data_IF_804679634025
#
_entry.id   IF_804679634025
#
_cell.length_a   1.000
_cell.length_b   1.000
_cell.length_c   1.000
_cell.angle_alpha   90.00
_cell.angle_beta   90.00
_cell.angle_gamma   90.00
#
_symmetry.space_group_name_H-M   'P 1'
#
loop_
_entity.id
_entity.type
_entity.pdbx_description
1 polymer ?
#
# COMPACT_ATOMS: atom_id res chain seq x y z
N UNK A 1 -9.10 -26.78 -55.42
CA UNK A 1 -7.81 -27.38 -54.87
C UNK A 1 -7.60 -26.07 -53.67
N UNK A 2 -8.48 -25.51 -52.36
CA UNK A 2 -8.29 -24.82 -51.87
C UNK A 2 -6.77 -25.05 -50.81
N UNK A 3 -6.31 -24.05 -51.28
CA UNK A 3 -5.21 -24.21 -50.51
C UNK A 3 -5.47 -23.28 -48.90
N UNK A 4 -5.24 -24.53 -47.91
CA UNK A 4 -5.52 -23.97 -46.45
C UNK A 4 -4.40 -22.95 -46.24
N UNK A 5 -4.35 -21.74 -45.85
CA UNK A 5 -3.74 -20.36 -45.03
C UNK A 5 -3.24 -21.08 -43.84
N UNK A 6 -2.75 -21.87 -43.30
CA UNK A 6 -2.26 -22.41 -41.90
C UNK A 6 -1.65 -20.92 -41.58
N UNK A 7 -2.30 -20.11 -40.78
CA UNK A 7 -2.21 -19.00 -39.92
C UNK A 7 -1.27 -19.55 -38.87
N UNK A 8 0.81 -19.55 -39.23
CA UNK A 8 0.89 -20.00 -37.79
C UNK A 8 0.39 -18.74 -36.43
N UNK A 9 -0.05 -18.99 -35.25
CA UNK A 9 0.64 -18.51 -34.07
C UNK A 9 2.00 -18.44 -33.83
N UNK A 10 2.07 -17.01 -34.02
CA UNK A 10 3.24 -16.50 -33.61
C UNK A 10 3.45 -16.74 -31.84
N UNK A 11 4.29 -17.66 -31.28
CA UNK A 11 4.19 -17.95 -29.97
C UNK A 11 4.80 -17.15 -29.20
N UNK A 12 4.21 -16.27 -28.49
CA UNK A 12 5.02 -15.38 -28.13
C UNK A 12 6.04 -15.52 -26.88
N UNK A 13 7.23 -15.01 -27.38
CA UNK A 13 8.41 -15.08 -26.91
C UNK A 13 8.84 -15.47 -25.40
N UNK A 14 9.08 -16.08 -24.54
CA UNK A 14 8.89 -16.13 -23.26
C UNK A 14 10.07 -15.04 -22.80
N UNK A 15 10.43 -14.61 -22.93
CA UNK A 15 11.76 -12.89 -22.97
C UNK A 15 10.40 -11.69 -22.81
N UNK A 16 9.34 -11.97 -24.05
CA UNK A 16 8.44 -10.89 -23.92
C UNK A 16 7.24 -11.22 -23.31
N UNK A 17 6.73 -11.71 -22.65
CA UNK A 17 6.08 -11.77 -21.32
C UNK A 17 6.64 -11.09 -20.23
N UNK A 18 7.89 -11.02 -20.26
CA UNK A 18 8.53 -9.79 -18.70
C UNK A 18 8.29 -8.54 -19.53
N UNK A 19 7.86 -8.08 -18.73
CA UNK A 19 7.36 -6.54 -18.87
C UNK A 19 7.01 -5.68 -17.74
N UNK A 20 6.86 -4.49 -17.78
CA UNK A 20 6.89 -3.08 -16.96
C UNK A 20 7.99 -3.17 -16.14
N UNK A 21 7.96 -1.61 -15.11
CA UNK A 21 9.30 -1.18 -14.56
C UNK A 21 8.92 -1.45 -12.82
N UNK A 22 9.93 -2.61 -12.42
CA UNK A 22 10.05 -2.45 -10.98
C UNK A 22 10.77 -1.74 -10.13
N UNK A 23 10.80 -1.28 -9.06
CA UNK A 23 11.47 -0.98 -8.39
C UNK A 23 12.29 -1.48 -7.12
N UNK A 24 13.54 -1.60 -6.95
CA UNK A 24 14.13 -2.68 -5.62
C UNK A 24 14.68 -1.33 -4.76
N UNK A 25 14.15 -1.44 -3.97
CA UNK A 25 13.99 -0.59 -2.65
C UNK A 25 14.85 -1.67 -1.46
N UNK A 26 15.65 -0.44 -0.75
CA UNK A 26 16.07 -1.47 0.67
C UNK A 26 15.64 -1.40 1.59
N UNK A 27 15.20 -2.63 2.45
CA UNK A 27 14.58 -2.12 3.64
C UNK A 27 15.27 -2.38 4.46
N UNK A 28 16.09 -1.26 4.89
CA UNK A 28 16.43 -1.50 6.48
C UNK A 28 16.84 -2.88 6.89
N UNK A 29 18.53 -3.13 7.02
CA UNK A 29 19.10 -3.76 7.46
C UNK A 29 19.95 -3.19 8.29
N UNK A 30 20.68 -2.17 7.58
CA UNK A 30 21.14 -1.30 8.91
C UNK A 30 21.02 0.28 8.90
N UNK A 31 20.16 0.56 10.21
CA UNK A 31 20.07 1.77 10.99
C UNK A 31 20.83 2.96 10.49
N UNK A 32 22.10 2.61 10.61
CA UNK A 32 23.46 4.22 10.59
C UNK A 32 23.25 4.68 9.54
N UNK A 33 23.51 4.27 8.74
CA UNK A 33 23.75 4.63 7.08
C UNK A 33 22.37 5.19 6.28
N UNK A 34 21.15 5.03 6.99
CA UNK A 34 20.30 5.08 6.35
C UNK A 34 19.03 6.60 7.06
N UNK A 35 19.61 6.47 8.26
CA UNK A 35 19.26 7.31 9.32
C UNK A 35 20.18 8.94 9.17
N UNK A 36 21.77 8.65 8.74
CA UNK A 36 22.41 9.55 8.51
C UNK A 36 21.11 11.25 7.92
N UNK A 37 21.47 11.93 8.95
CA UNK A 37 20.87 13.34 8.39
C UNK A 37 21.07 13.92 7.05
N UNK A 38 19.97 14.33 6.41
CA UNK A 38 20.45 14.89 4.77
C UNK A 38 21.49 15.73 5.26
N UNK A 39 21.58 16.14 6.45
CA UNK A 39 22.29 17.74 6.66
C UNK A 39 23.63 17.07 7.52
N UNK A 40 23.98 15.99 7.47
CA UNK A 40 25.14 15.60 8.24
C UNK A 40 26.35 15.24 7.31
N UNK A 41 27.63 15.31 7.24
CA UNK A 41 28.63 15.17 6.20
C UNK A 41 28.34 13.56 5.31
N UNK A 42 27.45 12.12 6.51
CA UNK A 42 28.04 11.17 6.41
C UNK A 42 27.29 11.19 5.16
N UNK A 43 26.06 11.77 4.77
CA UNK A 43 24.95 11.59 3.93
C UNK A 43 25.98 11.60 2.08
N UNK A 44 26.72 13.16 2.29
CA UNK A 44 27.28 13.12 1.06
C UNK A 44 28.19 11.91 0.87
N UNK A 45 29.57 11.54 1.91
CA UNK A 45 30.20 10.48 1.64
C UNK A 45 29.67 9.02 1.47
N UNK A 46 28.20 8.85 1.98
CA UNK A 46 27.96 7.52 1.50
C UNK A 46 26.65 7.95 0.31
N UNK A 47 26.77 9.37 -0.04
CA UNK A 47 25.91 9.10 -1.62
C UNK A 47 25.48 8.10 -2.45
N UNK A 48 27.08 8.16 -2.44
CA UNK A 48 27.62 6.86 -3.61
C UNK A 48 27.64 5.55 -3.24
N UNK A 49 27.32 5.45 -2.20
CA UNK A 49 26.96 3.73 -1.72
C UNK A 49 26.33 2.90 -2.01
N UNK A 50 26.71 1.50 -3.09
CA UNK A 50 25.54 1.06 -3.22
C UNK A 50 25.87 -0.55 -3.18
N UNK A 51 25.00 -1.54 -2.83
CA UNK A 51 25.08 -2.70 -2.60
C UNK A 51 25.13 -3.53 -3.62
N UNK A 52 26.51 -4.62 -4.07
CA UNK A 52 26.56 -5.69 -5.19
C UNK A 52 26.12 -6.62 -4.38
N UNK A 53 25.07 -7.07 -5.57
CA UNK A 53 24.28 -8.48 -5.25
C UNK A 53 24.41 -9.08 -6.35
N UNK A 54 24.62 -10.68 -6.35
CA UNK A 54 24.96 -11.58 -6.99
C UNK A 54 23.47 -13.03 -7.04
N UNK A 55 23.58 -13.67 -8.02
CA UNK A 55 22.44 -14.74 -8.03
C UNK A 55 22.75 -15.56 -6.54
N UNK A 56 21.60 -15.84 -5.92
CA UNK A 56 21.76 -16.77 -4.28
C UNK A 56 21.71 -18.14 -4.94
N UNK A 57 22.62 -18.95 -4.22
CA UNK A 57 22.93 -20.40 -4.42
C UNK A 57 21.58 -21.07 -3.18
N UNK A 58 20.96 -21.92 -4.48
CA UNK A 58 19.88 -22.76 -3.46
C UNK A 58 20.65 -23.27 -2.17
N UNK A 59 19.82 -24.77 -1.55
CA UNK A 59 20.09 -25.56 -0.10
C UNK A 59 21.18 -25.97 -0.80
N UNK A 60 21.26 -26.68 -2.28
CA UNK A 60 22.08 -27.79 -2.92
C UNK A 60 23.77 -26.86 -3.70
N UNK A 61 23.53 -25.87 -3.32
CA UNK A 61 24.53 -24.70 -4.16
C UNK A 61 24.56 -24.42 -5.57
N UNK A 62 23.52 -25.10 -6.06
CA UNK A 62 22.71 -24.39 -7.63
C UNK A 62 22.86 -23.23 -7.86
N UNK A 63 22.77 -22.52 -8.98
CA UNK A 63 22.73 -21.15 -8.69
C UNK A 63 21.41 -21.14 -8.97
N UNK A 64 20.43 -19.88 -8.32
CA UNK A 64 19.45 -19.76 -8.72
C UNK A 64 19.30 -18.72 -9.94
N UNK A 65 18.75 -19.20 -10.84
CA UNK A 65 18.52 -18.12 -11.94
C UNK A 65 16.95 -17.56 -11.96
N UNK A 66 16.46 -18.06 -12.19
CA UNK A 66 14.42 -17.72 -12.34
C UNK A 66 14.80 -18.74 -13.31
N UNK A 67 15.23 -19.14 -14.35
CA UNK A 67 14.96 -20.30 -15.51
C UNK A 67 15.47 -21.56 -15.50
N UNK A 68 16.21 -22.25 -14.11
CA UNK A 68 16.17 -23.66 -13.61
C UNK A 68 15.93 -24.61 -14.66
N UNK A 69 14.18 -24.01 -14.87
CA UNK A 69 13.08 -25.11 -15.66
C UNK A 69 12.61 -24.65 -16.68
N UNK A 70 13.39 -23.29 -17.49
CA UNK A 70 12.62 -23.23 -18.65
C UNK A 70 14.07 -22.98 -19.56
N UNK A 71 14.35 -23.68 -20.25
CA UNK A 71 15.52 -24.00 -21.06
C UNK A 71 15.44 -22.89 -22.09
N UNK A 72 14.31 -22.70 -22.72
CA UNK A 72 13.63 -22.03 -23.62
C UNK A 72 13.80 -20.13 -23.32
N UNK A 73 13.88 -19.84 -21.97
CA UNK A 73 13.99 -18.17 -21.39
C UNK A 73 15.18 -18.49 -21.31
N UNK A 74 15.84 -19.44 -21.34
CA UNK A 74 17.42 -19.08 -21.06
C UNK A 74 18.45 -18.69 -22.32
N UNK A 75 17.80 -19.58 -23.33
CA UNK A 75 18.59 -19.32 -24.54
C UNK A 75 17.89 -18.03 -25.24
N UNK A 76 16.85 -17.31 -25.17
CA UNK A 76 16.23 -15.98 -25.46
C UNK A 76 17.10 -15.01 -25.15
N UNK A 77 17.21 -15.41 -23.22
CA UNK A 77 18.70 -14.20 -23.28
C UNK A 77 19.61 -14.45 -23.72
N UNK A 78 20.15 -15.58 -23.62
CA UNK A 78 22.07 -15.89 -24.42
C UNK A 78 21.76 -15.10 -25.61
N UNK A 79 20.63 -15.11 -26.38
CA UNK A 79 20.58 -14.84 -27.88
C UNK A 79 20.61 -13.31 -27.44
N UNK A 80 19.35 -12.52 -26.91
CA UNK A 80 19.49 -11.04 -26.97
C UNK A 80 20.58 -10.44 -25.61
N UNK A 81 21.17 -11.43 -25.10
CA UNK A 81 22.39 -10.84 -24.84
C UNK A 81 23.40 -10.97 -25.50
N UNK A 82 23.83 -11.36 -26.39
CA UNK A 82 25.14 -12.06 -27.19
C UNK A 82 25.56 -13.18 -26.54
N UNK A 83 25.04 -13.73 -25.80
CA UNK A 83 26.08 -14.42 -25.13
C UNK A 83 26.04 -16.17 -25.68
N UNK A 84 27.82 -16.84 -25.38
CA UNK A 84 27.48 -18.39 -26.01
C UNK A 84 26.34 -19.12 -25.33
N UNK A 85 25.74 -20.01 -25.98
CA UNK A 85 24.61 -21.10 -25.67
C UNK A 85 25.30 -21.78 -24.39
N UNK A 86 24.40 -21.58 -23.28
CA UNK A 86 24.86 -22.59 -21.85
C UNK A 86 25.64 -21.62 -21.41
N UNK A 87 25.29 -20.35 -21.55
CA UNK A 87 25.95 -19.03 -20.75
C UNK A 87 25.50 -18.87 -19.29
N UNK A 88 24.09 -18.63 -19.43
CA UNK A 88 23.38 -18.52 -18.42
C UNK A 88 22.55 -19.86 -17.58
N UNK A 89 23.10 -20.95 -17.51
CA UNK A 89 22.68 -22.39 -17.22
C UNK A 89 23.14 -22.14 -15.36
N UNK A 90 22.66 -22.54 -14.42
CA UNK A 90 22.38 -22.72 -13.34
C UNK A 90 24.31 -23.40 -12.95
N UNK A 91 24.70 -24.13 -13.51
CA UNK A 91 25.99 -24.79 -13.61
C UNK A 91 27.13 -24.10 -13.54
N UNK A 92 26.67 -22.82 -14.72
CA UNK A 92 28.44 -22.00 -15.03
C UNK A 92 28.57 -21.40 -14.12
N UNK A 93 29.25 -21.49 -12.87
CA UNK A 93 30.20 -21.08 -11.72
C UNK A 93 31.42 -19.88 -11.91
N UNK A 94 31.23 -20.01 -13.42
CA UNK A 94 32.40 -18.99 -14.22
C UNK A 94 31.14 -17.69 -14.45
N UNK A 95 30.07 -18.17 -14.96
CA UNK A 95 29.12 -16.75 -15.37
C UNK A 95 28.79 -15.78 -13.57
N UNK A 96 27.90 -16.78 -13.09
CA UNK A 96 27.28 -16.40 -12.29
C UNK A 96 28.57 -15.51 -10.79
N UNK A 97 29.77 -16.59 -10.71
CA UNK A 97 30.53 -16.44 -9.15
C UNK A 97 32.19 -15.85 -10.03
N UNK A 98 32.16 -15.70 -10.81
CA UNK A 98 33.52 -15.34 -11.47
C UNK A 98 34.27 -16.17 -11.55
N UNK A 99 35.82 -16.20 -11.85
CA UNK A 99 36.92 -17.02 -11.81
C UNK A 99 37.93 -16.00 -12.16
N UNK A 100 39.28 -16.09 -11.50
CA UNK A 100 41.05 -15.74 -12.09
C UNK A 100 41.25 -16.79 -12.98
N UNK A 101 41.70 -16.13 -14.07
CA UNK A 101 41.76 -17.02 -15.29
C UNK A 101 43.56 -17.35 -14.89
N UNK A 102 44.21 -18.52 -14.37
CA UNK A 102 45.62 -18.87 -14.54
C UNK A 102 46.41 -18.66 -15.71
N UNK A 103 46.08 -18.54 -16.26
CA UNK A 103 46.73 -18.47 -17.51
C UNK A 103 47.02 -16.84 -17.95
N UNK A 104 45.99 -16.27 -18.08
CA UNK A 104 46.58 -14.84 -18.42
C UNK A 104 46.41 -14.15 -17.24
N UNK A 105 46.36 -14.03 -16.05
CA UNK A 105 46.40 -13.80 -14.58
C UNK A 105 45.16 -12.77 -14.02
N UNK A 106 43.92 -12.83 -14.80
CA UNK A 106 43.14 -11.70 -15.07
C UNK A 106 42.02 -12.22 -14.50
N UNK A 107 41.16 -11.26 -13.51
CA UNK A 107 40.02 -11.90 -13.02
C UNK A 107 38.87 -11.41 -14.00
N UNK A 108 38.06 -12.62 -13.96
CA UNK A 108 36.66 -12.46 -14.62
C UNK A 108 35.66 -12.10 -13.64
N UNK A 109 35.45 -11.31 -14.22
CA UNK A 109 33.96 -10.57 -13.00
C UNK A 109 32.51 -11.56 -13.16
N UNK A 110 32.18 -12.00 -12.16
CA UNK A 110 30.54 -12.46 -11.59
C UNK A 110 29.24 -11.55 -12.60
N UNK A 111 28.28 -12.29 -12.65
CA UNK A 111 27.42 -11.25 -12.88
C UNK A 111 26.89 -10.48 -11.71
N UNK A 112 26.59 -9.83 -11.42
CA UNK A 112 26.84 -8.92 -10.88
C UNK A 112 25.49 -7.44 -10.64
N UNK A 113 24.86 -7.00 -9.72
CA UNK A 113 23.94 -6.20 -10.31
C UNK A 113 24.06 -5.06 -8.35
N UNK A 114 24.13 -3.35 -9.40
CA UNK A 114 24.53 -2.36 -8.30
C UNK A 114 23.12 -2.40 -7.79
N UNK A 115 22.70 -2.51 -6.48
CA UNK A 115 21.91 -1.67 -5.54
C UNK A 115 22.01 -0.33 -5.38
N UNK A 116 21.50 1.09 -5.30
CA UNK A 116 22.12 2.44 -4.99
C UNK A 116 21.57 2.60 -3.39
N UNK A 117 21.79 3.55 -2.82
CA UNK A 117 21.16 3.77 -1.35
C UNK A 117 19.62 4.10 -1.87
N UNK A 118 19.35 4.94 -2.95
CA UNK A 118 17.90 4.93 -3.19
C UNK A 118 16.88 4.37 -4.31
N UNK A 119 17.67 2.96 -4.33
CA UNK A 119 16.60 2.11 -5.11
C UNK A 119 17.35 1.47 -6.64
N UNK A 120 16.65 0.80 -7.19
CA UNK A 120 17.49 0.20 -8.80
C UNK A 120 16.07 0.35 -9.51
N UNK A 121 15.82 1.22 -10.86
CA UNK A 121 14.61 1.29 -11.21
C UNK A 121 15.16 -0.32 -12.45
N UNK A 122 14.57 -1.20 -12.83
CA UNK A 122 14.44 -2.17 -13.57
C UNK A 122 13.41 -1.64 -14.62
N UNK A 123 13.24 -1.40 -15.59
CA UNK A 123 12.83 -1.04 -17.25
C UNK A 123 12.86 -2.24 -17.58
N UNK A 124 12.11 -3.38 -17.06
CA UNK A 124 12.16 -4.18 -17.87
C UNK A 124 11.46 -4.25 -19.50
N UNK A 125 10.96 -3.49 -19.87
CA UNK A 125 9.90 -3.01 -20.93
C UNK A 125 11.11 -2.73 -22.30
N UNK A 126 12.49 -2.10 -21.96
CA UNK A 126 13.04 -1.34 -22.81
C UNK A 126 14.65 -2.08 -22.42
N UNK A 127 14.93 -2.66 -21.51
CA UNK A 127 15.99 -2.93 -21.13
C UNK A 127 16.15 -4.70 -20.62
N UNK A 128 16.93 -5.77 -21.62
CA UNK A 128 17.10 -7.20 -21.12
C UNK A 128 18.24 -7.42 -20.09
N UNK A 129 19.17 -6.64 -20.06
CA UNK A 129 19.52 -6.46 -18.46
C UNK A 129 18.89 -6.57 -17.50
N UNK A 130 17.98 -5.57 -17.24
CA UNK A 130 16.80 -5.60 -16.56
C UNK A 130 15.69 -6.66 -16.34
N UNK A 131 15.52 -7.41 -17.55
CA UNK A 131 14.72 -8.50 -17.39
C UNK A 131 15.62 -9.49 -17.02
N UNK A 132 16.96 -9.67 -16.66
CA UNK A 132 18.14 -10.69 -16.79
C UNK A 132 17.63 -10.58 -14.97
N UNK A 133 17.78 -9.40 -14.79
CA UNK A 133 17.68 -9.10 -12.92
C UNK A 133 16.95 -9.21 -11.91
N UNK A 134 15.64 -8.95 -12.99
CA UNK A 134 14.22 -9.40 -12.55
C UNK A 134 14.40 -10.86 -12.49
N UNK A 135 14.27 -11.83 -13.66
CA UNK A 135 13.99 -12.93 -13.26
C UNK A 135 14.74 -13.68 -12.40
N UNK A 136 16.46 -13.25 -11.85
CA UNK A 136 17.44 -13.61 -11.16
C UNK A 136 16.84 -13.34 -9.45
N UNK A 137 16.29 -12.32 -9.40
CA UNK A 137 15.60 -11.82 -8.11
C UNK A 137 13.93 -12.47 -7.80
N UNK A 138 13.27 -13.07 -9.04
CA UNK A 138 11.97 -13.57 -8.52
C UNK A 138 12.28 -14.88 -8.29
N UNK A 139 13.36 -15.69 -9.11
CA UNK A 139 13.73 -16.87 -8.64
C UNK A 139 14.61 -17.07 -7.04
N UNK A 140 14.87 -16.06 -6.82
CA UNK A 140 15.26 -16.00 -5.79
C UNK A 140 14.13 -16.19 -4.40
N UNK A 141 13.07 -15.22 -4.70
CA UNK A 141 11.98 -14.52 -3.83
C UNK A 141 11.30 -16.28 -4.19
N UNK A 142 11.23 -17.69 -5.00
CA UNK A 142 10.24 -18.46 -5.10
C UNK A 142 11.42 -19.47 -4.50
N UNK A 143 12.78 -19.60 -4.70
CA UNK A 143 13.72 -20.66 -4.54
C UNK A 143 13.64 -21.05 -3.42
N UNK A 144 14.39 -19.71 -2.62
CA UNK A 144 14.81 -19.96 -1.46
C UNK A 144 13.96 -19.88 0.16
N UNK A 145 14.26 -20.53 0.90
CA UNK A 145 13.28 -20.49 2.70
C UNK A 145 13.51 -18.91 3.05
N UNK A 146 14.65 -18.78 2.77
CA UNK A 146 15.07 -17.28 3.48
C UNK A 146 15.75 -15.92 2.18
N UNK A 147 15.16 -15.62 1.38
CA UNK A 147 14.74 -14.99 0.31
C UNK A 147 15.29 -13.57 0.77
N UNK A 148 16.29 -12.96 0.05
CA UNK A 148 16.67 -11.80 0.32
C UNK A 148 15.62 -10.37 -0.36
N UNK A 149 15.07 -10.87 -0.91
CA UNK A 149 14.22 -9.93 -1.76
C UNK A 149 12.50 -9.98 -1.34
N UNK A 150 11.49 -9.38 -1.71
CA UNK A 150 10.30 -9.52 -1.43
C UNK A 150 9.53 -8.72 -2.20
N UNK A 151 8.55 -9.27 -2.71
CA UNK A 151 7.15 -8.50 -3.76
C UNK A 151 6.43 -7.23 -3.11
N UNK A 152 6.45 -7.43 -1.43
CA UNK A 152 5.60 -6.33 -0.46
C UNK A 152 6.54 -6.05 0.44
N UNK A 153 6.16 -4.84 1.47
CA UNK A 153 6.55 -4.39 2.59
C UNK A 153 5.88 -5.55 3.51
N UNK A 154 4.80 -6.19 3.28
CA UNK A 154 4.12 -6.76 4.28
C UNK A 154 4.60 -8.44 4.31
N UNK A 155 4.94 -8.67 3.29
CA UNK A 155 5.76 -10.08 2.72
C UNK A 155 7.47 -9.97 3.54
N UNK A 156 8.30 -8.64 3.59
CA UNK A 156 9.40 -8.47 3.98
C UNK A 156 9.12 -8.19 5.42
N UNK A 157 8.01 -7.97 6.38
CA UNK A 157 8.36 -7.39 7.41
C UNK A 157 7.90 -9.14 8.45
N UNK A 158 7.55 -10.36 7.59
CA UNK A 158 7.59 -11.87 7.78
C UNK A 158 8.87 -12.39 7.80
N UNK A 159 9.81 -12.05 6.90
CA UNK A 159 10.91 -12.27 6.78
C UNK A 159 11.96 -11.32 7.73
N UNK A 160 12.88 -11.51 8.70
CA UNK A 160 13.66 -10.54 9.25
C UNK A 160 14.97 -10.31 8.94
N UNK A 161 15.26 -11.45 7.17
CA UNK A 161 16.84 -11.56 6.47
C UNK A 161 16.48 -10.77 5.26
N UNK A 162 15.28 -10.24 5.07
CA UNK A 162 14.61 -9.38 3.61
C UNK A 162 15.55 -8.19 4.20
N UNK A 163 16.51 -7.77 2.84
CA UNK A 163 16.94 -7.00 2.58
C UNK A 163 16.38 -5.74 1.66
N UNK A 164 15.53 -6.18 0.53
CA UNK A 164 14.75 -5.36 -0.51
C UNK A 164 13.55 -5.50 -0.74
N UNK A 165 12.51 -4.89 -1.27
CA UNK A 165 11.38 -4.94 -1.60
C UNK A 165 11.27 -4.75 -3.31
N UNK A 166 10.78 -5.81 -4.10
CA UNK A 166 10.58 -5.61 -5.49
C UNK A 166 9.24 -4.98 -5.43
N UNK A 167 9.25 -4.11 -5.80
CA UNK A 167 7.49 -3.33 -6.18
C UNK A 167 7.42 -2.94 -7.94
N UNK A 168 6.22 -2.91 -8.13
CA UNK A 168 5.81 -2.43 -9.62
C UNK A 168 5.44 -1.17 -9.21
N UNK A 169 6.54 -0.30 -10.20
CA UNK A 169 5.69 1.17 -9.61
C UNK A 169 4.53 1.56 -10.52
N UNK A 170 3.86 1.01 -11.61
CA UNK A 170 3.06 0.71 -12.40
C UNK A 170 1.46 0.69 -10.93
N UNK A 171 1.65 -0.18 -10.16
CA UNK A 171 1.02 -0.61 -9.26
C UNK A 171 0.85 0.35 -7.84
N UNK A 172 2.45 0.76 -7.64
CA UNK A 172 2.48 1.90 -6.62
C UNK A 172 1.68 3.12 -7.46
N UNK A 173 1.96 3.70 -8.54
CA UNK A 173 1.36 4.65 -8.96
C UNK A 173 -0.27 5.02 -9.03
N UNK A 174 -0.59 3.52 -9.25
CA UNK A 174 -1.97 3.46 -9.10
C UNK A 174 -2.60 3.14 -7.47
N UNK A 175 -1.79 2.88 -7.21
CA UNK A 175 -2.41 2.76 -5.11
C UNK A 175 -1.86 4.33 -4.72
N UNK A 176 -1.24 4.82 -4.89
CA UNK A 176 -0.81 6.78 -4.84
C UNK A 176 -1.71 7.11 -5.66
N UNK A 177 -2.08 7.06 -6.56
CA UNK A 177 -3.39 7.85 -7.41
C UNK A 177 -4.89 7.86 -6.72
N UNK A 178 -5.09 6.43 -6.58
CA UNK A 178 -6.60 6.05 -5.63
C UNK A 178 -6.36 7.14 -4.40
N UNK A 179 -5.26 7.17 -3.65
CA UNK A 179 -5.14 7.47 -2.21
C UNK A 179 -5.57 9.29 -2.55
N UNK A 180 -4.53 9.97 -3.64
CA UNK A 180 -5.01 11.00 -3.83
C UNK A 180 -6.23 11.50 -4.38
N UNK A 181 -6.78 10.39 -5.14
CA UNK A 181 -8.25 10.87 -5.82
C UNK A 181 -9.51 10.72 -4.29
N UNK A 182 -9.43 9.81 -3.43
CA UNK A 182 -10.27 9.85 -2.14
C UNK A 182 -9.59 11.64 -1.26
N UNK A 183 -8.45 11.93 -1.73
CA UNK A 183 -8.08 13.59 -0.83
C UNK A 183 -8.63 14.24 -1.44
N UNK A 184 -8.46 14.19 -2.77
CA UNK A 184 -9.17 15.08 -3.21
C UNK A 184 -10.60 15.35 -3.59
N UNK A 185 -11.09 14.28 -3.26
CA UNK A 185 -13.06 13.77 -3.18
C UNK A 185 -13.07 14.33 -1.95
N UNK A 186 -12.16 14.37 -0.51
CA UNK A 186 -12.72 14.82 0.55
C UNK A 186 -12.76 16.31 1.05
N UNK A 187 -11.16 16.79 0.23
CA UNK A 187 -11.53 18.34 0.35
C UNK A 187 -12.51 19.37 -0.71
N UNK A 188 -12.71 18.91 -1.95
CA UNK A 188 -13.84 18.88 -2.69
C UNK A 188 -15.51 18.94 -1.93
N UNK A 189 -15.77 17.67 -1.09
CA UNK A 189 -16.69 17.44 -0.24
C UNK A 189 -16.80 18.82 0.97
N UNK A 190 -15.67 18.57 1.66
CA UNK A 190 -15.44 19.75 2.80
C UNK A 190 -15.53 21.09 2.18
N UNK A 191 -15.56 21.83 0.79
CA UNK A 191 -15.68 23.18 0.78
C UNK A 191 -16.43 23.38 0.32
N UNK A 192 -17.64 22.17 -0.02
CA UNK A 192 -19.46 22.31 -0.12
C UNK A 192 -20.05 22.48 1.38
N UNK A 193 -19.37 22.12 2.45
CA UNK A 193 -19.83 21.88 3.48
C UNK A 193 -20.15 23.63 4.04
N UNK A 194 -21.70 23.52 4.55
CA UNK A 194 -21.76 24.87 5.40
C UNK A 194 -21.42 24.61 6.81
N UNK A 195 -21.24 25.75 7.50
CA UNK A 195 -20.25 25.60 8.90
C UNK A 195 -21.46 24.74 9.64
N UNK A 196 -23.13 24.76 9.47
CA UNK A 196 -23.55 23.73 10.33
C UNK A 196 -23.64 22.70 10.02
N UNK A 197 -23.58 22.09 8.54
CA UNK A 197 -23.12 20.64 8.70
C UNK A 197 -21.42 20.34 9.14
N UNK A 198 -20.71 21.22 8.90
CA UNK A 198 -19.35 20.51 9.41
C UNK A 198 -19.54 20.81 11.18
N UNK A 199 -20.50 21.30 11.63
CA UNK A 199 -20.39 21.24 13.11
C UNK A 199 -21.38 20.27 13.61
N UNK A 200 -22.35 19.85 13.04
CA UNK A 200 -23.14 18.21 12.53
C UNK A 200 -22.31 16.82 12.31
N UNK A 201 -21.43 16.88 11.54
CA UNK A 201 -20.13 16.19 11.46
C UNK A 201 -19.23 15.81 12.17
N UNK A 202 -18.88 17.03 13.04
CA UNK A 202 -17.82 17.09 14.42
C UNK A 202 -18.85 16.25 15.41
N UNK A 203 -19.78 16.43 15.50
CA UNK A 203 -20.52 15.90 16.84
C UNK A 203 -20.84 14.84 16.34
N UNK A 204 -20.93 13.96 15.49
CA UNK A 204 -20.72 12.15 14.91
C UNK A 204 -19.53 12.23 14.80
N UNK A 205 -18.65 12.41 14.48
CA UNK A 205 -17.14 11.55 14.22
C UNK A 205 -16.72 11.32 16.09
N UNK A 206 -15.98 10.29 15.24
CA UNK A 206 -15.22 9.58 16.68
C UNK A 206 -16.20 9.37 18.00
N UNK A 207 -17.68 9.44 17.53
CA UNK A 207 -18.90 9.14 18.56
C UNK A 207 -18.42 10.15 19.23
N UNK A 208 -18.63 11.62 18.73
CA UNK A 208 -19.17 12.30 18.94
C UNK A 208 -18.40 13.06 20.40
N UNK A 209 -16.98 12.78 20.00
CA UNK A 209 -15.55 13.34 20.99
C UNK A 209 -15.57 14.78 20.71
N UNK A 210 -15.94 15.24 19.49
CA UNK A 210 -15.71 16.59 19.61
C UNK A 210 -16.82 17.60 20.46
N UNK A 211 -16.38 18.00 21.39
CA UNK A 211 -17.65 18.96 21.84
C UNK A 211 -17.67 20.47 21.26
N UNK A 212 -18.30 20.53 20.13
CA UNK A 212 -19.00 21.78 19.20
C UNK A 212 -20.13 22.18 19.86
N UNK A 213 -19.96 23.80 20.03
CA UNK A 213 -21.70 24.38 20.36
C UNK A 213 -21.15 25.78 19.55
N UNK A 214 -22.71 26.55 19.63
CA UNK A 214 -23.32 27.07 18.83
C UNK A 214 -21.89 28.75 19.27
N UNK A 215 -21.39 28.67 20.02
CA UNK A 215 -20.27 29.25 20.32
C UNK A 215 -19.08 29.31 20.05
N UNK A 216 -18.79 27.70 19.42
CA UNK A 216 -17.36 27.75 18.83
C UNK A 216 -17.28 28.70 17.57
N UNK A 217 -15.92 28.96 17.79
CA UNK A 217 -15.82 29.81 16.14
C UNK A 217 -15.89 29.38 14.91
N UNK A 218 -16.27 29.91 13.97
CA UNK A 218 -15.93 29.11 12.54
C UNK A 218 -14.53 28.67 11.85
N UNK A 219 -13.72 29.22 12.51
CA UNK A 219 -12.75 28.83 12.02
C UNK A 219 -11.88 28.05 12.58
N UNK A 220 -12.12 27.39 13.78
CA UNK A 220 -11.74 26.40 14.56
C UNK A 220 -12.42 25.07 14.28
N UNK A 221 -14.06 25.30 14.21
CA UNK A 221 -14.66 24.22 13.50
C UNK A 221 -13.89 23.58 11.91
N UNK A 222 -13.89 24.32 11.54
CA UNK A 222 -13.23 24.53 9.83
C UNK A 222 -11.30 23.80 10.06
N UNK A 223 -10.83 24.41 10.97
CA UNK A 223 -9.62 24.05 10.81
C UNK A 223 -9.74 22.55 11.44
N UNK A 224 -10.85 21.80 12.25
CA UNK A 224 -10.92 20.67 12.91
C UNK A 224 -11.26 19.56 12.08
N UNK A 225 -11.99 20.48 11.36
CA UNK A 225 -12.64 19.03 10.00
C UNK A 225 -11.32 19.10 9.27
N UNK A 226 -11.17 20.24 8.92
CA UNK A 226 -9.49 20.26 8.12
C UNK A 226 -8.33 18.92 8.41
N UNK A 227 -7.85 18.85 9.68
CA UNK A 227 -7.06 18.40 10.21
C UNK A 227 -7.70 16.34 10.00
N UNK A 228 -8.71 16.35 10.15
CA UNK A 228 -9.76 15.25 10.09
C UNK A 228 -9.57 14.79 8.78
N UNK A 229 -9.72 15.77 7.91
CA UNK A 229 -9.45 15.19 6.20
C UNK A 229 -8.59 15.04 5.83
N UNK A 230 -7.26 15.71 6.30
CA UNK A 230 -5.72 15.30 6.24
C UNK A 230 -5.04 13.98 6.76
N UNK A 231 -6.22 13.60 7.75
CA UNK A 231 -5.67 12.24 8.38
C UNK A 231 -6.28 11.10 8.01
N UNK A 232 -7.73 11.02 8.04
CA UNK A 232 -8.37 10.64 7.83
C UNK A 232 -9.57 10.63 6.51
N UNK A 233 -9.16 11.22 5.71
CA UNK A 233 -10.19 11.44 4.11
C UNK A 233 -11.34 10.27 3.75
N UNK A 234 -10.94 8.99 4.12
CA UNK A 234 -11.83 7.58 4.04
C UNK A 234 -12.80 7.94 4.59
N UNK A 235 -12.46 8.38 5.97
CA UNK A 235 -13.53 8.14 7.25
C UNK A 235 -14.28 9.55 6.71
N UNK A 236 -13.55 10.12 6.47
CA UNK A 236 -14.56 11.70 6.37
C UNK A 236 -15.82 11.24 5.04
N UNK A 237 -15.24 11.00 4.07
CA UNK A 237 -16.53 10.58 2.93
C UNK A 237 -17.44 9.67 3.85
N UNK A 238 -16.74 8.51 4.25
CA UNK A 238 -18.01 7.18 4.47
C UNK A 238 -18.92 7.72 5.31
N UNK A 239 -18.49 8.64 6.88
CA UNK A 239 -19.30 9.03 7.62
C UNK A 239 -20.36 10.24 6.92
N UNK A 240 -20.43 10.68 6.06
CA UNK A 240 -20.94 11.62 5.39
C UNK A 240 -22.05 11.37 4.01
N UNK A 241 -21.54 10.37 3.76
CA UNK A 241 -21.91 9.65 2.79
C UNK A 241 -23.28 7.80 3.32
N UNK A 242 -23.24 8.27 4.58
CA UNK A 242 -23.94 7.16 5.20
C UNK A 242 -25.20 7.36 4.99
N UNK A 243 -26.22 6.36 4.77
CA UNK A 243 -27.58 6.64 5.01
C UNK A 243 -28.42 6.76 6.26
N UNK A 244 -27.65 6.65 6.97
CA UNK A 244 -28.03 6.42 8.52
C UNK A 244 -27.24 8.15 8.91
N UNK A 245 -26.70 9.23 8.55
CA UNK A 245 -25.75 10.03 8.96
C UNK A 245 -26.62 10.77 9.57
N UNK A 246 -28.17 11.04 9.52
CA UNK A 246 -29.22 12.06 9.80
C UNK A 246 -29.45 11.53 11.44
N UNK A 247 -29.40 10.29 11.57
CA UNK A 247 -29.98 9.86 12.59
C UNK A 247 -28.82 9.62 13.11
N UNK A 248 -27.83 9.36 13.15
CA UNK A 248 -26.41 9.59 13.74
C UNK A 248 -26.38 11.09 14.59
N UNK A 249 -27.06 11.94 13.87
CA UNK A 249 -26.73 13.53 14.39
C UNK A 249 -27.55 13.53 15.74
N UNK A 250 -29.30 13.22 15.00
CA UNK A 250 -30.43 13.11 15.82
C UNK A 250 -30.17 12.51 17.09
N UNK A 251 -29.29 11.01 17.52
CA UNK A 251 -29.29 10.45 18.38
C UNK A 251 -28.37 11.28 19.14
N UNK A 252 -27.13 11.59 18.63
CA UNK A 252 -25.87 12.46 19.59
C UNK A 252 -26.58 13.67 19.94
N UNK A 253 -27.20 14.20 19.31
CA UNK A 253 -27.76 15.64 19.64
C UNK A 253 -28.75 15.32 21.35
N UNK A 254 -29.68 13.82 21.12
CA UNK A 254 -30.29 14.00 22.14
C UNK A 254 -28.94 13.73 23.23
N UNK A 255 -28.00 12.83 23.09
CA UNK A 255 -27.21 12.41 23.85
C UNK A 255 -26.13 13.72 24.85
N UNK A 256 -26.09 14.74 24.11
CA UNK A 256 -25.70 16.23 24.49
C UNK A 256 -26.67 16.66 25.16
N UNK A 257 -27.50 17.08 24.70
CA UNK A 257 -28.80 17.59 24.95
C UNK A 257 -29.21 17.13 26.63
N UNK A 258 -28.49 15.95 27.18
CA UNK A 258 -28.92 14.89 28.79
C UNK A 258 -30.16 14.45 28.30
N UNK A 259 -30.92 14.44 27.00
CA UNK A 259 -32.08 13.89 26.80
C UNK A 259 -32.10 11.62 27.39
N UNK A 260 -30.99 11.50 26.45
CA UNK A 260 -30.76 10.10 26.66
C UNK A 260 -29.54 9.96 27.27
N UNK A 261 -29.19 8.75 27.46
CA UNK A 261 -27.81 8.98 28.29
C UNK A 261 -27.09 7.71 28.24
N UNK A 262 -25.59 7.64 27.62
CA UNK A 262 -24.45 6.61 27.20
C UNK A 262 -24.05 6.06 28.36
N UNK A 263 -24.15 4.53 28.50
CA UNK A 263 -23.43 3.95 29.34
C UNK A 263 -22.27 2.84 28.18
N UNK A 264 -21.24 3.41 28.12
CA UNK A 264 -20.38 2.70 27.44
C UNK A 264 -20.83 2.72 25.66
N UNK A 265 -20.88 1.70 24.97
CA UNK A 265 -21.41 1.60 23.91
C UNK A 265 -22.89 1.89 23.56
N UNK A 266 -23.81 1.66 24.65
CA UNK A 266 -25.11 1.01 25.28
C UNK A 266 -25.94 2.87 24.76
N UNK A 267 -27.12 2.69 24.91
CA UNK A 267 -27.68 4.36 24.92
C UNK A 267 -29.15 4.02 25.44
N UNK A 268 -29.88 4.71 26.18
CA UNK A 268 -30.77 4.57 26.80
C UNK A 268 -31.52 5.48 27.41
N UNK A 269 -32.42 5.60 27.35
CA UNK A 269 -33.59 6.56 27.68
C UNK A 269 -33.04 6.79 29.10
N UNK A 270 -33.73 8.52 29.95
CA UNK A 270 -33.68 8.73 31.17
C UNK A 270 -34.64 7.53 32.18
N UNK A 271 -35.62 6.88 31.80
CA UNK A 271 -36.32 6.13 32.40
C UNK A 271 -35.86 4.45 32.52
N UNK A 272 -34.66 4.38 31.85
CA UNK A 272 -33.66 3.33 32.18
C UNK A 272 -34.14 2.36 30.98
N UNK A 273 -34.96 2.56 29.62
CA UNK A 273 -35.47 1.39 28.61
C UNK A 273 -33.71 1.34 28.01
N UNK A 274 -33.75 0.82 27.34
CA UNK A 274 -32.01 0.58 26.45
C UNK A 274 -33.03 1.06 24.65
N UNK A 275 -32.27 1.80 24.57
CA UNK A 275 -32.34 2.09 22.78
C UNK A 275 -31.90 1.28 21.74
N UNK A 276 -30.39 1.20 22.11
CA UNK A 276 -29.59 0.09 21.16
C UNK A 276 -28.55 0.01 22.17
N UNK A 277 -27.10 -1.27 21.78
CA UNK A 277 -25.54 -1.35 22.09
C UNK A 277 -24.85 -0.48 21.50
N UNK A 278 -25.54 0.02 20.17
CA UNK A 278 -24.27 0.94 19.72
C UNK A 278 -24.67 1.96 19.20
N UNK A 279 -24.59 3.23 18.64
CA UNK A 279 -24.96 3.87 18.11
C UNK A 279 -25.97 3.70 16.07
N UNK A 280 -25.20 2.94 15.78
CA UNK A 280 -25.40 2.51 14.89
C UNK A 280 -26.98 1.40 15.30
N UNK A 281 -27.02 0.65 16.31
CA UNK A 281 -28.14 -0.29 16.32
C UNK A 281 -29.33 0.69 16.99
N UNK A 282 -29.21 1.50 17.76
CA UNK A 282 -29.64 3.30 18.46
C UNK A 282 -30.56 3.95 17.07
N UNK A 283 -29.71 4.45 15.96
CA UNK A 283 -30.61 4.86 15.01
C UNK A 283 -30.79 3.73 13.99
N UNK A 284 -30.78 2.96 14.03
CA UNK A 284 -31.84 2.06 12.90
C UNK A 284 -32.50 1.58 13.66
N UNK A 285 -32.80 1.47 14.91
CA UNK A 285 -34.15 1.09 15.86
C UNK A 285 -35.14 2.43 15.68
N UNK A 286 -34.94 3.57 16.03
CA UNK A 286 -35.47 4.50 16.07
C UNK A 286 -36.25 4.67 14.81
N UNK A 287 -35.65 4.44 13.68
CA UNK A 287 -36.38 4.39 12.35
C UNK A 287 -37.19 3.25 12.06
N UNK A 288 -37.63 2.23 13.13
CA UNK A 288 -37.96 1.10 12.77
C UNK A 288 -40.05 1.58 13.87
N UNK A 289 -40.76 0.86 13.10
CA UNK A 289 -42.30 1.35 13.31
C UNK A 289 -42.53 1.06 14.73
N UNK A 290 -41.37 -0.13 15.51
CA UNK A 290 -42.16 -0.25 16.61
C UNK A 290 -41.49 0.76 18.01
N UNK A 291 -40.18 1.55 17.22
CA UNK A 291 -39.52 2.54 18.43
C UNK A 291 -40.48 3.93 17.90
N UNK A 292 -41.45 4.10 16.90
CA UNK A 292 -42.00 5.28 16.68
C UNK A 292 -42.89 5.60 17.83
N UNK A 293 -43.36 5.32 19.15
CA UNK A 293 -44.06 6.17 19.68
C UNK A 293 -42.67 6.65 20.98
N UNK A 294 -41.22 5.92 20.80
CA UNK A 294 -40.25 6.71 21.42
C UNK A 294 -39.87 7.62 21.24
N UNK A 295 -39.93 7.64 19.74
CA UNK A 295 -38.74 8.35 18.44
C UNK A 295 -39.41 9.70 18.73
N UNK A 296 -40.95 9.53 19.00
CA UNK A 296 -42.38 11.03 18.84
C UNK A 296 -41.65 11.54 20.56
N UNK A 297 -41.76 10.81 21.40
CA UNK A 297 -41.30 11.39 22.60
C UNK A 297 -39.97 12.02 23.13
N UNK A 298 -38.86 11.42 22.22
CA UNK A 298 -37.81 12.02 22.54
C UNK A 298 -38.10 13.28 21.52
N UNK A 299 -38.12 13.42 20.36
CA UNK A 299 -38.54 14.44 19.79
C UNK A 299 -39.25 15.53 20.28
N UNK A 300 -40.35 15.74 21.09
CA UNK A 300 -41.09 16.12 21.84
C UNK A 300 -39.96 16.88 22.64
N UNK A 301 -39.48 15.92 24.10
CA UNK A 301 -38.73 16.56 24.83
C UNK A 301 -37.29 17.28 24.12
N UNK A 302 -37.06 16.90 23.14
CA UNK A 302 -35.69 17.81 22.28
C UNK A 302 -36.27 19.28 21.89
N UNK A 303 -37.30 19.14 21.37
CA UNK A 303 -38.33 20.58 21.02
C UNK A 303 -38.44 21.69 22.15
N UNK A 304 -39.05 20.94 22.87
CA UNK A 304 -39.32 21.73 24.56
C UNK A 304 -37.98 22.42 25.14
N UNK A 305 -36.79 21.59 24.94
CA UNK A 305 -35.54 22.34 25.40
C UNK A 305 -35.29 23.01 24.31
N UNK A 306 -35.08 23.52 22.85
CA UNK A 306 -34.76 24.51 22.59
C UNK A 306 -35.32 25.90 21.85
N UNK A 307 -37.26 25.84 22.76
CA UNK A 307 -37.71 26.93 23.00
C UNK A 307 -36.96 27.27 24.52
#
# INVERSE_FOLDING_TARGET
MAKEVVESVVEMSELSKIKGKYIIKPIMVNPHLLRIDKNHDGANIFSKAFHYMQASKDKYGVTVTGMNNNNKLQYEFENALNLQPGTLSQYNDKYWGGYRDTVTNMDHKAFFYEIPKDGLLLDCDNNVKHKLIYTVIKGEIEATSVPKFAMSYEAAKLNPFCLYVLENTEVEANVRNKQYEIKDKAIILKSTLSIQQKMDFLTVYADGKFRVSNNTSPNLISEKVSDIVEKDPSGFINLLENPLYKEFIFVQKLVRDNIITKSGPKLFTKEGELIGNSLVEAANNLNTPDYNEMRLSLITKSEVLNK
#
